data_IF_822585210088
#
_entry.id   IF_822585210088
#
_cell.length_a   1.000
_cell.length_b   1.000
_cell.length_c   1.000
_cell.angle_alpha   90.00
_cell.angle_beta   90.00
_cell.angle_gamma   90.00
#
_symmetry.space_group_name_H-M   'P 1'
#
loop_
_entity.id
_entity.type
_entity.pdbx_description
1 polymer ?
#
# COMPACT_ATOMS: atom_id res chain seq x y z
N UNK A 1 -17.35 0.79 38.50
CA UNK A 1 -17.08 1.62 37.85
C UNK A 1 -15.48 1.24 37.13
N UNK A 2 -15.35 0.98 36.03
CA UNK A 2 -14.54 1.12 35.18
C UNK A 2 -14.35 0.46 34.08
N UNK A 3 -14.40 1.30 32.88
CA UNK A 3 -15.01 1.11 31.63
C UNK A 3 -13.96 1.07 30.20
N UNK A 4 -14.25 -0.53 29.79
CA UNK A 4 -13.63 -0.59 28.31
C UNK A 4 -11.90 -0.40 28.21
N UNK A 5 -10.99 -1.45 28.64
CA UNK A 5 -9.84 -1.47 27.69
C UNK A 5 -9.51 -2.63 26.56
N UNK A 6 -10.62 -2.68 25.86
CA UNK A 6 -10.39 -3.66 24.58
C UNK A 6 -10.64 -2.51 23.77
N UNK A 7 -9.81 -2.12 22.81
CA UNK A 7 -9.87 -1.95 21.10
C UNK A 7 -8.78 -1.13 20.38
N UNK A 8 -7.94 -1.69 21.01
CA UNK A 8 -6.65 -1.47 19.58
C UNK A 8 -6.63 -2.49 18.26
N UNK A 9 -7.08 -3.61 18.81
CA UNK A 9 -6.87 -5.06 18.14
C UNK A 9 -7.47 -4.74 16.57
N UNK A 10 -9.42 -4.59 16.97
CA UNK A 10 -10.26 -4.43 15.86
C UNK A 10 -9.99 -3.27 14.68
N UNK A 11 -9.65 -2.39 15.25
CA UNK A 11 -8.80 -1.20 14.65
C UNK A 11 -8.09 -1.18 13.38
N UNK A 12 -7.01 -2.09 13.79
CA UNK A 12 -5.63 -2.45 13.38
C UNK A 12 -6.24 -3.29 11.96
N UNK A 13 -6.69 -4.25 12.13
CA UNK A 13 -7.11 -5.11 11.71
C UNK A 13 -8.27 -4.61 10.49
N UNK A 14 -9.46 -4.09 11.03
CA UNK A 14 -10.04 -3.04 10.04
C UNK A 14 -9.29 -2.07 9.05
N UNK A 15 -8.34 -1.52 9.57
CA UNK A 15 -7.59 -0.79 8.54
C UNK A 15 -7.04 -1.63 7.65
N UNK A 16 -6.22 -2.33 7.78
CA UNK A 16 -5.40 -3.68 6.77
C UNK A 16 -6.51 -4.03 6.38
N UNK A 17 -7.43 -4.15 6.17
CA UNK A 17 -8.42 -4.95 5.45
C UNK A 17 -9.03 -3.30 4.48
N UNK A 18 -9.36 -2.35 5.00
CA UNK A 18 -8.97 -1.36 3.85
C UNK A 18 -8.32 -1.06 2.87
N UNK A 19 -7.13 -1.73 3.21
CA UNK A 19 -5.63 -1.39 2.65
C UNK A 19 -5.81 -2.43 1.37
N UNK A 20 -6.29 -3.94 2.37
CA UNK A 20 -5.86 -4.58 1.24
C UNK A 20 -7.02 -4.48 -0.36
N UNK A 21 -8.88 -4.03 0.48
CA UNK A 21 -9.34 -3.93 -0.77
C UNK A 21 -9.35 -2.72 -1.69
N UNK A 22 -8.48 -1.88 -1.17
CA UNK A 22 -7.54 -0.41 -2.12
C UNK A 22 -6.80 -1.14 -3.14
N UNK A 23 -6.07 -2.09 -2.70
CA UNK A 23 -5.21 -2.18 -3.92
C UNK A 23 -5.52 -3.70 -4.70
N UNK A 24 -6.62 -4.23 -4.00
CA UNK A 24 -7.62 -4.86 -5.24
C UNK A 24 -8.54 -3.66 -6.04
N UNK A 25 -8.94 -2.77 -6.02
CA UNK A 25 -9.23 -2.15 -6.68
C UNK A 25 -8.56 -1.35 -7.43
N UNK A 26 -7.39 -0.92 -6.92
CA UNK A 26 -6.63 -0.31 -8.51
C UNK A 26 -5.91 -1.32 -9.31
N UNK A 27 -5.80 -2.81 -8.90
CA UNK A 27 -5.51 -3.51 -9.64
C UNK A 27 -6.09 -4.15 -10.65
N UNK A 28 -7.40 -4.13 -10.42
CA UNK A 28 -8.53 -4.51 -11.46
C UNK A 28 -8.56 -2.73 -12.29
N UNK A 29 -8.77 -2.07 -11.85
CA UNK A 29 -8.58 -0.76 -12.82
C UNK A 29 -7.31 -0.56 -13.31
N UNK A 30 -5.82 -1.33 -13.10
CA UNK A 30 -4.58 -1.36 -13.85
C UNK A 30 -4.92 -1.99 -15.52
N UNK A 31 -5.65 -3.39 -14.75
CA UNK A 31 -5.64 -4.33 -15.73
C UNK A 31 -6.83 -3.99 -16.43
N UNK A 32 -7.63 -3.52 -16.73
CA UNK A 32 -8.55 -2.84 -17.51
C UNK A 32 -8.02 -1.71 -18.43
N UNK A 33 -7.20 -0.09 -17.80
CA UNK A 33 -6.77 0.45 -18.29
C UNK A 33 -5.62 0.78 -18.80
N UNK A 34 -4.58 -0.22 -17.94
CA UNK A 34 -2.92 0.06 -18.69
C UNK A 34 -2.48 -1.26 -18.11
N UNK A 35 -2.90 -2.39 -19.17
CA UNK A 35 -2.54 -4.07 -19.27
C UNK A 35 -0.94 -4.05 -19.28
N UNK A 36 -0.29 -3.48 -19.96
CA UNK A 36 1.20 -3.30 -19.57
C UNK A 36 1.65 -3.21 -18.79
N UNK A 37 1.30 -2.17 -17.93
CA UNK A 37 1.37 -1.78 -16.73
C UNK A 37 1.33 -2.59 -15.56
N UNK A 38 0.30 -4.13 -15.80
CA UNK A 38 -0.42 -4.81 -14.74
C UNK A 38 0.66 -5.37 -14.08
N UNK A 39 1.33 -6.27 -14.83
CA UNK A 39 2.39 -7.45 -14.50
C UNK A 39 3.85 -6.64 -13.02
N UNK A 40 3.84 -5.33 -13.40
CA UNK A 40 4.40 -4.19 -12.59
C UNK A 40 3.56 -3.98 -11.04
N UNK A 41 2.52 -3.83 -11.59
CA UNK A 41 1.33 -3.00 -10.45
C UNK A 41 1.14 -4.40 -9.57
N UNK A 42 0.73 -5.45 -9.98
CA UNK A 42 1.04 -6.63 -9.66
C UNK A 42 2.13 -7.31 -8.49
N UNK A 43 3.29 -6.94 -8.86
CA UNK A 43 4.12 -7.64 -8.24
C UNK A 43 4.33 -6.42 -7.39
N UNK A 44 4.27 -5.33 -7.13
CA UNK A 44 4.21 -4.04 -5.87
C UNK A 44 3.25 -4.30 -4.92
N UNK A 45 1.89 -4.34 -5.43
CA UNK A 45 0.61 -5.13 -4.78
C UNK A 45 1.13 -6.27 -3.94
N UNK A 46 1.26 -7.02 -4.32
CA UNK A 46 2.33 -8.73 -3.35
C UNK A 46 3.29 -8.02 -2.25
N UNK A 47 3.99 -7.17 -2.46
CA UNK A 47 5.10 -6.68 -1.65
C UNK A 47 4.19 -5.56 -0.84
N UNK A 48 2.97 -4.92 -0.85
CA UNK A 48 2.33 -4.08 0.28
C UNK A 48 1.59 -5.17 0.75
N UNK A 49 0.78 -6.14 -0.25
CA UNK A 49 0.14 -6.60 0.76
C UNK A 49 0.73 -8.02 1.85
N UNK A 50 2.20 -8.01 1.56
CA UNK A 50 3.03 -8.35 3.07
C UNK A 50 3.70 -7.57 3.53
N UNK A 51 3.69 -6.32 2.93
CA UNK A 51 4.04 -5.39 4.20
C UNK A 51 2.82 -4.96 4.68
N UNK A 52 1.60 -4.83 4.58
CA UNK A 52 0.81 -4.92 5.65
C UNK A 52 0.58 -6.02 6.48
N UNK A 53 0.21 -7.34 6.39
CA UNK A 53 0.32 -8.34 6.93
C UNK A 53 1.27 -8.57 8.26
N UNK A 54 2.56 -8.26 7.85
CA UNK A 54 3.69 -7.98 9.03
C UNK A 54 3.87 -7.05 9.37
N UNK A 55 3.28 -5.79 9.23
CA UNK A 55 3.37 -4.40 10.38
C UNK A 55 2.00 -4.49 10.64
N UNK A 56 1.19 -5.45 10.53
CA UNK A 56 -0.59 -5.03 11.64
C UNK A 56 -0.05 -5.91 13.37
N UNK A 57 1.43 -6.13 13.55
CA UNK A 57 1.54 -6.50 14.55
C UNK A 57 2.77 -5.49 14.90
N UNK A 58 3.09 -4.37 14.13
CA UNK A 58 4.63 -3.87 14.25
C UNK A 58 4.04 -2.62 15.03
N UNK A 59 5.29 -1.81 15.06
CA UNK A 59 4.80 0.01 15.68
C UNK A 59 3.58 0.51 14.77
N UNK A 60 3.05 1.50 15.56
CA UNK A 60 2.24 2.57 14.77
C UNK A 60 2.98 3.22 13.61
N UNK A 61 4.57 3.67 13.76
CA UNK A 61 4.91 4.40 12.49
C UNK A 61 4.93 3.46 11.87
N UNK A 62 5.57 2.10 11.97
CA UNK A 62 5.73 1.13 10.73
C UNK A 62 3.86 0.76 9.95
N UNK A 63 2.98 1.41 10.54
CA UNK A 63 1.65 1.17 10.01
C UNK A 63 1.21 2.18 9.37
N UNK A 64 2.04 3.02 9.83
CA UNK A 64 1.34 4.49 9.23
C UNK A 64 2.92 4.48 7.62
N UNK A 65 3.72 4.32 7.97
CA UNK A 65 4.14 4.73 6.69
C UNK A 65 3.84 3.56 5.42
N UNK A 66 3.47 1.98 6.01
CA UNK A 66 2.81 1.19 5.01
C UNK A 66 1.51 1.86 4.10
N UNK A 67 0.59 2.90 5.41
CA UNK A 67 -0.55 3.22 4.62
C UNK A 67 -0.11 4.41 3.92
N UNK A 68 0.84 5.09 3.95
CA UNK A 68 1.30 6.05 3.20
C UNK A 68 1.98 5.06 1.51
N UNK A 69 2.50 4.13 1.90
CA UNK A 69 3.01 3.88 0.50
C UNK A 69 1.10 3.40 -0.34
N UNK A 70 0.36 2.46 0.71
CA UNK A 70 -0.76 2.04 -0.17
C UNK A 70 -1.60 3.22 -0.47
N UNK A 71 -1.72 4.28 0.41
CA UNK A 71 -2.24 5.77 -0.29
C UNK A 71 -1.14 6.30 -1.73
N UNK A 72 -0.21 6.25 -1.72
CA UNK A 72 0.49 7.12 -2.47
C UNK A 72 -0.08 6.14 -4.07
N UNK A 73 0.03 4.58 -4.12
CA UNK A 73 0.12 3.82 -5.18
C UNK A 73 -1.23 4.05 -5.81
N UNK A 74 -2.37 3.88 -5.01
CA UNK A 74 -3.91 4.25 -5.22
C UNK A 74 -4.36 5.40 -5.16
N UNK A 75 -4.10 6.13 -4.54
CA UNK A 75 -5.00 7.61 -4.48
C UNK A 75 -3.74 9.19 -5.55
N UNK A 76 -2.58 8.83 -5.26
CA UNK A 76 -1.78 9.69 -6.31
C UNK A 76 -2.34 9.35 -7.91
N UNK A 77 -2.37 7.83 -8.19
CA UNK A 77 -2.54 7.88 -9.63
C UNK A 77 -3.93 7.85 -9.87
N UNK A 78 -5.09 7.81 -9.33
CA UNK A 78 -6.61 8.40 -9.22
C UNK A 78 -6.64 10.24 -8.97
N UNK A 79 -5.77 10.63 -8.94
CA UNK A 79 -5.80 12.37 -8.85
C UNK A 79 -5.09 12.54 -10.20
N UNK A 80 -3.97 12.24 -10.25
CA UNK A 80 -3.08 12.75 -11.63
C UNK A 80 -4.01 12.45 -12.82
N UNK A 81 -5.46 11.88 -13.06
CA UNK A 81 -6.23 11.42 -14.11
C UNK A 81 -6.69 12.76 -14.56
N UNK A 82 -6.50 14.03 -14.11
CA UNK A 82 -7.14 14.93 -14.43
C UNK A 82 -5.95 16.19 -14.97
N UNK A 83 -5.34 16.46 -14.72
CA UNK A 83 -3.75 17.59 -14.99
C UNK A 83 -2.30 17.14 -15.14
N UNK A 84 -1.97 15.91 -15.30
CA UNK A 84 -0.44 15.49 -15.22
C UNK A 84 -0.07 14.57 -16.07
N UNK A 85 0.49 14.39 -17.18
CA UNK A 85 1.40 13.15 -17.08
C UNK A 85 1.63 11.61 -16.51
N UNK A 86 1.07 10.92 -17.11
CA UNK A 86 0.55 9.88 -16.94
C UNK A 86 2.32 9.03 -16.39
N UNK A 87 2.19 9.02 -15.03
CA UNK A 87 3.59 9.04 -14.32
C UNK A 87 3.68 7.44 -14.57
N UNK A 88 5.04 7.04 -14.73
CA UNK A 88 5.40 5.85 -15.04
C UNK A 88 5.53 4.57 -13.74
N UNK A 89 5.13 3.73 -13.88
CA UNK A 89 5.01 2.69 -12.91
C UNK A 89 6.49 2.68 -11.96
N UNK A 90 7.68 2.88 -12.95
CA UNK A 90 8.86 2.88 -12.21
C UNK A 90 9.23 3.94 -11.02
N UNK A 91 7.74 4.87 -10.85
CA UNK A 91 7.68 6.34 -10.14
C UNK A 91 7.50 5.39 -8.67
N UNK A 92 6.58 4.40 -8.85
CA UNK A 92 5.72 4.09 -8.14
C UNK A 92 6.73 2.67 -7.22
N UNK A 93 7.79 1.84 -8.18
CA UNK A 93 9.08 1.39 -7.65
C UNK A 93 9.86 1.89 -6.43
N UNK A 94 9.88 3.29 -6.88
CA UNK A 94 11.15 4.09 -6.12
C UNK A 94 10.46 4.23 -4.49
N UNK A 95 9.61 4.54 -4.78
CA UNK A 95 8.35 4.84 -3.30
C UNK A 95 8.41 3.22 -2.72
N UNK A 96 8.43 2.32 -3.06
CA UNK A 96 8.30 1.00 -2.87
C UNK A 96 9.24 0.39 -2.10
N UNK A 97 10.61 0.90 -2.74
CA UNK A 97 12.18 0.41 -2.56
C UNK A 97 12.06 1.53 -1.39
N UNK A 98 12.35 2.79 -1.38
CA UNK A 98 12.35 4.00 -0.10
C UNK A 98 11.74 2.91 1.42
N UNK A 99 10.31 2.59 1.32
CA UNK A 99 9.53 2.26 2.13
C UNK A 99 10.00 0.81 3.04
N UNK A 100 10.26 -0.23 1.92
CA UNK A 100 10.88 -1.57 2.27
C UNK A 100 12.31 -1.13 3.35
N UNK A 101 13.21 -0.21 2.34
CA UNK A 101 14.30 0.05 3.15
C UNK A 101 14.18 0.63 4.20
N UNK A 102 13.53 1.78 4.70
CA UNK A 102 12.92 2.53 5.92
C UNK A 102 12.38 1.43 7.09
N UNK A 103 11.75 0.38 6.45
CA UNK A 103 11.08 -0.89 7.35
C UNK A 103 12.42 -1.64 7.85
N UNK A 104 13.36 -1.75 6.91
CA UNK A 104 14.51 -2.59 7.28
C UNK A 104 13.96 -3.99 6.37
N UNK A 105 13.16 -3.78 5.29
CA UNK A 105 12.47 -5.10 4.43
C UNK A 105 13.18 -5.13 3.28
N UNK A 106 14.93 -4.62 3.17
CA UNK A 106 15.24 -4.31 1.78
C UNK A 106 15.31 -5.89 0.86
N UNK A 107 15.06 -6.80 0.95
CA UNK A 107 14.84 -8.14 1.00
C UNK A 107 13.42 -8.26 0.18
N UNK A 108 12.69 -7.36 0.20
CA UNK A 108 10.98 -7.19 -0.74
C UNK A 108 11.53 -5.99 -1.67
N UNK A 109 12.57 -5.61 -2.07
CA UNK A 109 12.53 -4.34 -3.21
C UNK A 109 12.64 -4.73 -4.51
N UNK A 110 12.26 -4.20 -5.28
CA UNK A 110 11.50 -4.19 -6.54
C UNK A 110 12.81 -3.92 -7.19
#
# INVERSE_FOLDING_TARGET
MDDRRIRPRRTAAHESDVLLRQLDGHLAWVQVRAPHDFPLAERIAVTLRRLVAETSRASAADRAMVRAAVHFVVVRRHRTHQRHARRPVSADVAVLNEIVTALGRGDLAL
#
